data_IF_344163615910
#
_entry.id   IF_344163615910
#
_cell.length_a   1.000
_cell.length_b   1.000
_cell.length_c   1.000
_cell.angle_alpha   90.00
_cell.angle_beta   90.00
_cell.angle_gamma   90.00
#
_symmetry.space_group_name_H-M   'P 1'
#
loop_
_entity.id
_entity.type
_entity.pdbx_description
1 polymer ?
#
# COMPACT_ATOMS: atom_id res chain seq x y z
N UNK A 1 14.85 -14.37 8.44
CA UNK A 1 14.85 -13.08 8.50
C UNK A 1 14.56 -12.51 9.82
N UNK A 2 15.93 -11.83 9.96
CA UNK A 2 15.50 -10.69 11.09
C UNK A 2 15.78 -9.39 10.41
N UNK A 3 14.37 -8.86 10.82
CA UNK A 3 14.01 -7.33 10.33
C UNK A 3 15.56 -6.51 11.08
N UNK A 4 16.48 -5.82 10.35
CA UNK A 4 17.39 -4.98 11.14
C UNK A 4 16.95 -3.76 11.70
N UNK A 5 17.50 -3.64 13.28
CA UNK A 5 17.06 -2.27 13.50
C UNK A 5 17.26 -0.66 12.98
N UNK A 6 16.87 0.17 13.28
CA UNK A 6 16.88 1.36 12.77
C UNK A 6 18.25 1.92 13.15
N UNK A 7 18.78 1.74 13.99
CA UNK A 7 19.81 1.90 14.64
C UNK A 7 21.41 1.33 13.90
N UNK A 8 21.15 0.43 13.23
CA UNK A 8 22.08 -0.43 12.96
C UNK A 8 22.40 -0.67 11.25
N UNK A 9 21.46 0.34 10.59
CA UNK A 9 21.46 0.53 9.18
C UNK A 9 22.47 0.87 8.77
N UNK A 10 23.54 0.35 7.91
CA UNK A 10 24.87 0.68 7.52
C UNK A 10 24.16 0.80 5.52
N UNK A 11 24.81 1.57 4.75
CA UNK A 11 24.75 1.31 3.29
C UNK A 11 24.76 -0.02 2.95
N UNK A 12 25.10 -1.02 3.58
CA UNK A 12 25.04 -2.30 2.62
C UNK A 12 23.59 -2.85 2.30
N UNK A 13 22.60 -2.25 3.79
CA UNK A 13 21.23 -3.01 3.69
C UNK A 13 20.79 -3.44 1.79
N UNK A 14 19.55 -3.60 2.22
CA UNK A 14 18.39 -3.35 1.15
C UNK A 14 17.53 -2.60 1.57
N UNK A 15 16.93 -1.26 1.22
CA UNK A 15 16.04 -0.62 1.15
C UNK A 15 14.38 -1.23 1.08
N UNK A 16 13.70 -1.81 1.70
CA UNK A 16 12.43 -1.93 1.22
C UNK A 16 11.47 -0.77 1.34
N UNK A 17 11.22 -0.44 0.38
CA UNK A 17 10.27 0.88 0.19
C UNK A 17 8.69 0.31 -0.23
N UNK A 18 7.93 0.45 0.36
CA UNK A 18 6.48 0.37 -0.09
C UNK A 18 5.66 1.79 0.15
N UNK A 19 5.23 2.13 -0.77
CA UNK A 19 4.45 3.46 -1.93
C UNK A 19 3.14 2.89 -1.72
N UNK A 20 2.52 4.13 -1.75
CA UNK A 20 0.94 4.06 -2.54
C UNK A 20 0.40 5.60 -2.33
N UNK A 21 -0.26 6.14 -3.30
CA UNK A 21 -0.74 7.24 -3.80
C UNK A 21 -2.16 7.15 -4.70
N UNK A 22 -3.43 7.27 -4.05
CA UNK A 22 -4.14 7.68 -4.76
C UNK A 22 -4.67 9.34 -5.82
N UNK A 23 -4.30 9.08 -6.91
CA UNK A 23 -4.19 10.41 -7.58
C UNK A 23 -4.64 9.93 -9.27
N UNK A 24 -5.33 10.84 -9.69
CA UNK A 24 -5.74 10.92 -10.99
C UNK A 24 -4.53 10.72 -11.67
N UNK A 25 -4.39 9.91 -12.73
CA UNK A 25 -3.35 9.35 -13.77
C UNK A 25 -4.03 9.32 -15.12
N UNK A 26 -4.38 10.07 -15.66
CA UNK A 26 -5.62 9.82 -17.16
C UNK A 26 -4.61 9.17 -18.26
N UNK A 27 -3.29 9.33 -17.88
CA UNK A 27 -1.73 8.90 -19.46
C UNK A 27 -1.48 7.79 -18.49
N UNK A 28 -1.56 7.61 -17.60
CA UNK A 28 -0.51 6.03 -16.59
C UNK A 28 -0.28 4.81 -17.66
N UNK A 29 -0.92 4.93 -18.75
CA UNK A 29 -0.39 3.39 -19.19
C UNK A 29 1.03 4.14 -20.16
N UNK A 30 1.21 5.60 -20.62
CA UNK A 30 2.49 5.89 -20.89
C UNK A 30 3.73 5.76 -20.13
N UNK A 31 3.21 5.88 -18.23
CA UNK A 31 4.50 5.84 -17.44
C UNK A 31 5.08 4.75 -17.00
N UNK A 32 4.48 3.31 -17.72
CA UNK A 32 5.29 2.23 -17.71
C UNK A 32 6.21 1.93 -18.00
N UNK A 33 6.69 2.35 -19.45
CA UNK A 33 8.18 2.05 -19.67
C UNK A 33 9.24 2.50 -19.05
N UNK A 34 8.76 4.21 -19.01
CA UNK A 34 10.23 5.04 -18.55
C UNK A 34 10.23 4.50 -17.10
N UNK A 35 9.12 4.18 -16.08
CA UNK A 35 9.04 3.94 -15.00
C UNK A 35 9.66 2.24 -14.82
N UNK A 36 9.83 1.36 -15.64
CA UNK A 36 10.47 0.20 -15.54
C UNK A 36 11.75 0.45 -15.91
N UNK A 37 12.16 1.57 -16.92
CA UNK A 37 13.44 1.46 -17.12
C UNK A 37 14.63 2.07 -16.13
N UNK A 38 13.49 3.24 -15.24
CA UNK A 38 14.47 3.89 -14.32
C UNK A 38 14.85 2.85 -12.95
N UNK A 39 13.64 1.81 -12.85
CA UNK A 39 13.52 1.14 -11.85
C UNK A 39 14.78 -0.25 -12.11
N UNK A 40 15.10 -0.27 -13.39
CA UNK A 40 16.14 -1.50 -13.95
C UNK A 40 17.48 -0.82 -13.86
N UNK A 41 17.62 0.15 -14.46
CA UNK A 41 18.81 1.28 -14.01
C UNK A 41 19.35 1.38 -12.54
N UNK A 42 18.61 1.31 -11.93
CA UNK A 42 18.50 1.98 -9.95
C UNK A 42 18.80 0.81 -9.56
N UNK A 43 19.19 -0.93 -10.20
CA UNK A 43 18.55 -2.16 -9.80
C UNK A 43 17.52 -2.62 -8.73
N UNK A 44 16.25 -1.27 -9.01
CA UNK A 44 14.91 -1.57 -7.99
C UNK A 44 14.21 -3.06 -8.62
N UNK A 45 14.22 -4.27 -7.31
CA UNK A 45 13.75 -4.80 -7.66
C UNK A 45 11.95 -4.88 -6.98
N UNK A 46 11.28 -5.58 -7.25
CA UNK A 46 9.69 -5.76 -6.55
C UNK A 46 8.40 -5.61 -7.89
N UNK A 47 7.31 -4.60 -7.40
CA UNK A 47 6.33 -4.38 -8.41
C UNK A 47 5.72 -2.94 -7.92
N UNK A 48 5.57 -2.14 -9.04
CA UNK A 48 4.72 -0.84 -8.97
C UNK A 48 3.23 -1.44 -10.21
N UNK A 49 2.22 -1.00 -9.24
CA UNK A 49 0.71 -1.49 -9.70
C UNK A 49 0.96 0.29 -10.30
N UNK A 50 0.16 0.49 -11.74
CA UNK A 50 -0.30 1.77 -11.91
C UNK A 50 -1.70 1.41 -12.22
N UNK A 51 -2.75 2.77 -12.02
CA UNK A 51 -3.96 2.48 -12.82
C UNK A 51 -4.34 4.01 -13.16
N UNK A 52 -5.42 4.18 -13.71
CA UNK A 52 -6.10 5.94 -13.58
C UNK A 52 -6.14 6.07 -12.38
N UNK A 53 -6.02 5.40 -10.96
CA UNK A 53 -6.38 5.97 -9.85
C UNK A 53 -4.97 6.34 -9.09
N UNK A 54 -4.21 6.04 -9.32
CA UNK A 54 -2.63 6.13 -8.53
C UNK A 54 -1.57 5.09 -9.14
N UNK A 55 -0.56 4.80 -8.10
CA UNK A 55 0.41 4.08 -7.93
C UNK A 55 0.54 3.23 -6.83
N UNK A 56 0.60 2.27 -6.67
CA UNK A 56 1.16 1.25 -5.88
C UNK A 56 1.91 0.21 -5.71
N UNK A 57 2.73 -0.07 -4.68
CA UNK A 57 3.74 -1.16 -4.77
C UNK A 57 4.75 -1.18 -3.12
N UNK A 58 5.81 -2.18 -3.84
CA UNK A 58 6.97 -2.48 -2.69
C UNK A 58 7.50 -2.70 -3.51
N UNK A 59 8.85 -2.29 -3.33
CA UNK A 59 10.50 -2.60 -3.43
C UNK A 59 11.54 -2.17 -3.37
N UNK A 60 12.60 -2.98 -3.57
CA UNK A 60 13.66 -3.09 -2.73
C UNK A 60 15.15 -2.87 -3.86
N UNK A 61 16.17 -2.07 -3.07
CA UNK A 61 17.38 -1.45 -3.78
C UNK A 61 18.04 -1.09 -2.64
N UNK A 62 19.44 -0.92 -3.07
CA UNK A 62 20.51 -0.14 -2.22
C UNK A 62 19.65 1.15 -1.89
N UNK A 63 20.24 2.21 -0.90
CA UNK A 63 19.69 3.31 -0.35
C UNK A 63 19.63 4.35 -1.65
N UNK A 64 20.49 4.51 -2.70
CA UNK A 64 20.71 4.75 -3.82
C UNK A 64 19.68 5.28 -4.81
N UNK A 65 19.93 3.89 -5.21
CA UNK A 65 18.68 3.31 -5.99
C UNK A 65 16.81 3.43 -5.91
N UNK A 66 16.75 3.47 -4.51
CA UNK A 66 15.50 4.03 -4.22
C UNK A 66 15.35 5.58 -3.89
N UNK A 67 16.33 6.01 -3.58
CA UNK A 67 16.40 7.67 -3.85
C UNK A 67 15.99 8.09 -5.31
N UNK A 68 17.04 7.37 -6.27
CA UNK A 68 16.74 7.80 -7.47
C UNK A 68 15.53 7.38 -8.34
N UNK A 69 14.77 6.71 -7.56
CA UNK A 69 13.03 5.80 -8.17
C UNK A 69 12.43 7.11 -7.65
N UNK A 70 12.69 7.55 -6.35
CA UNK A 70 11.57 8.46 -5.46
C UNK A 70 11.80 9.84 -5.99
N UNK A 71 12.95 10.80 -6.13
CA UNK A 71 13.16 11.65 -6.92
C UNK A 71 12.75 11.61 -8.50
N UNK A 72 12.61 10.53 -8.73
CA UNK A 72 12.32 10.60 -10.61
C UNK A 72 10.59 10.47 -10.31
N UNK A 73 10.02 9.86 -9.59
CA UNK A 73 8.29 10.23 -9.02
C UNK A 73 8.00 10.99 -8.84
N UNK A 74 8.97 11.68 -8.17
CA UNK A 74 8.28 13.24 -7.73
C UNK A 74 7.90 14.26 -8.31
N UNK A 75 8.90 14.13 -9.79
CA UNK A 75 9.29 14.79 -10.66
C UNK A 75 8.14 14.55 -11.68
N UNK A 76 7.31 13.30 -11.98
CA UNK A 76 5.64 13.16 -12.85
C UNK A 76 4.74 14.01 -12.12
N UNK A 77 3.83 14.21 -12.95
CA UNK A 77 3.08 15.20 -13.03
C UNK A 77 2.19 14.35 -12.22
N UNK A 78 1.99 14.75 -10.60
CA UNK A 78 0.88 14.10 -10.04
C UNK A 78 1.13 13.03 -9.44
N UNK A 79 2.30 12.78 -9.14
CA UNK A 79 3.18 11.85 -8.67
C UNK A 79 4.14 12.30 -7.22
N UNK A 80 4.20 13.67 -6.86
CA UNK A 80 4.94 14.32 -6.21
C UNK A 80 4.36 14.22 -5.16
N UNK A 81 5.54 13.54 -3.73
CA UNK A 81 5.25 13.49 -2.23
C UNK A 81 4.58 12.21 -2.41
N UNK A 82 4.81 11.11 -2.95
CA UNK A 82 4.28 10.06 -2.40
C UNK A 82 4.42 9.26 -1.50
N UNK A 83 3.36 9.04 -0.42
CA UNK A 83 3.88 8.23 0.97
C UNK A 83 4.42 7.46 0.57
N UNK A 84 5.71 7.21 0.96
CA UNK A 84 6.58 5.49 1.14
C UNK A 84 6.79 5.75 2.30
N UNK A 85 7.03 4.09 3.14
CA UNK A 85 7.37 3.67 4.18
C UNK A 85 8.91 2.61 3.99
N UNK A 86 9.63 2.69 4.98
CA UNK A 86 11.22 2.32 4.46
C UNK A 86 10.94 0.83 5.61
N UNK A 87 11.78 -0.17 4.93
CA UNK A 87 12.13 -1.14 6.52
C UNK A 87 13.62 -1.53 5.78
N UNK A 88 14.43 -2.33 6.29
CA UNK A 88 15.49 -2.23 5.73
C UNK A 88 15.85 -3.94 5.93
N UNK A 89 16.72 -5.22 5.12
CA UNK A 89 16.81 -6.14 5.28
C UNK A 89 18.38 -6.31 4.55
N UNK A 90 18.97 -7.45 5.15
CA UNK A 90 20.40 -8.11 4.49
C UNK A 90 20.17 -8.60 3.35
N UNK A 91 19.26 -9.13 2.88
CA UNK A 91 19.06 -8.98 1.64
C UNK A 91 17.71 -8.64 1.01
N UNK A 92 17.85 -8.82 -0.46
CA UNK A 92 16.90 -8.12 -1.45
C UNK A 92 15.47 -9.74 -1.45
N UNK A 93 14.49 -8.77 -0.68
CA UNK A 93 13.21 -9.82 -0.70
C UNK A 93 12.59 -10.06 -2.23
N UNK A 94 12.84 -9.24 -3.13
CA UNK A 94 12.38 -9.80 -4.46
C UNK A 94 13.55 -10.18 -5.42
N UNK A 95 12.85 -10.98 -6.39
CA UNK A 95 13.80 -11.39 -7.56
C UNK A 95 13.87 -10.45 -8.79
N UNK A 96 12.66 -9.86 -8.85
CA UNK A 96 12.36 -9.19 -10.65
C UNK A 96 11.62 -8.05 -10.36
N UNK A 97 11.77 -6.92 -11.49
CA UNK A 97 11.56 -5.81 -11.37
C UNK A 97 10.10 -5.82 -12.77
N UNK A 98 8.86 -5.08 -12.36
CA UNK A 98 7.52 -5.84 -12.56
C UNK A 98 7.06 -3.97 -12.84
N UNK A 99 6.15 -3.23 -13.63
CA UNK A 99 5.35 -2.01 -13.56
C UNK A 99 4.20 -3.01 -14.80
N UNK A 100 3.15 -3.23 -14.03
CA UNK A 100 2.07 -4.00 -13.96
C UNK A 100 0.73 -2.80 -13.99
N UNK A 101 0.39 -2.54 -15.20
CA UNK A 101 -1.14 -1.59 -15.82
C UNK A 101 -2.18 -2.09 -14.69
N UNK A 102 -3.15 -1.71 -13.87
CA UNK A 102 -4.20 -2.56 -13.72
C UNK A 102 -5.07 -1.62 -13.63
N UNK A 103 -6.30 -2.07 -13.09
CA UNK A 103 -7.57 -1.31 -13.32
C UNK A 103 -7.91 -0.41 -11.92
N UNK A 104 -7.34 -0.93 -10.76
CA UNK A 104 -7.20 -0.23 -9.85
C UNK A 104 -5.88 -0.60 -8.76
N UNK A 105 -5.23 0.45 -7.88
CA UNK A 105 -4.09 -0.12 -7.76
C UNK A 105 -4.48 -0.92 -6.07
N UNK A 106 -5.37 -1.14 -5.72
CA UNK A 106 -5.80 -1.56 -4.72
C UNK A 106 -7.31 -2.20 -4.90
N UNK A 107 -7.45 -3.54 -5.33
CA UNK A 107 -8.55 -4.11 -6.33
C UNK A 107 -10.37 -4.62 -5.13
N UNK A 108 -10.97 -3.45 -5.28
CA UNK A 108 -12.25 -3.44 -4.38
C UNK A 108 -13.10 -4.01 -5.82
N UNK A 109 -12.95 -3.45 -6.68
CA UNK A 109 -14.09 -4.61 -7.69
C UNK A 109 -15.58 -3.65 -7.51
N UNK A 110 -15.35 -2.48 -6.75
CA UNK A 110 -17.02 -2.08 -7.14
C UNK A 110 -16.56 -0.88 -8.09
N UNK A 111 -17.77 -0.88 -8.59
CA UNK A 111 -17.67 0.18 -9.74
C UNK A 111 -18.20 1.41 -9.20
N UNK A 112 -17.57 2.64 -9.82
CA UNK A 112 -18.18 3.82 -9.09
C UNK A 112 -17.54 4.54 -7.79
N UNK A 113 -16.67 3.89 -7.52
CA UNK A 113 -16.17 4.24 -6.12
C UNK A 113 -14.83 5.16 -6.17
N UNK A 114 -15.28 6.26 -6.60
CA UNK A 114 -14.09 7.36 -6.43
C UNK A 114 -12.81 7.40 -5.28
N UNK A 115 -11.86 7.02 -5.07
CA UNK A 115 -10.96 6.99 -3.47
C UNK A 115 -10.22 8.64 -3.45
N UNK A 116 -10.50 9.70 -4.68
CA UNK A 116 -10.63 10.23 -4.33
C UNK A 116 -11.43 11.45 -4.02
N UNK A 117 -12.84 11.28 -4.28
CA UNK A 117 -13.85 11.74 -3.91
C UNK A 117 -14.69 11.02 -2.32
N UNK A 118 -14.23 10.10 -1.89
CA UNK A 118 -15.29 9.46 -1.06
C UNK A 118 -14.09 9.24 0.31
N UNK A 119 -13.09 9.63 0.99
CA UNK A 119 -12.23 9.56 2.46
C UNK A 119 -12.95 9.51 3.39
N UNK A 120 -12.59 8.52 4.14
CA UNK A 120 -13.04 8.34 5.86
C UNK A 120 -11.96 9.44 6.20
N UNK A 121 -12.73 9.54 7.73
CA UNK A 121 -11.54 10.09 9.03
C UNK A 121 -10.64 9.34 9.10
N UNK A 122 -9.22 10.08 8.28
CA UNK A 122 -7.97 9.63 8.91
C UNK A 122 -7.61 9.80 10.38
N UNK A 123 -7.38 9.08 11.12
CA UNK A 123 -6.99 8.73 12.75
C UNK A 123 -5.55 8.44 12.70
N UNK A 124 -4.77 9.71 14.02
CA UNK A 124 -3.60 9.74 14.41
C UNK A 124 -2.75 8.55 14.70
N UNK A 125 -1.71 7.89 14.79
CA UNK A 125 -1.48 6.96 15.39
C UNK A 125 -1.33 7.22 16.86
N UNK A 126 -1.51 8.54 17.59
CA UNK A 126 -1.59 8.61 18.92
C UNK A 126 -3.48 8.43 19.64
N UNK A 127 -3.63 8.63 18.44
CA UNK A 127 -5.27 8.88 18.74
C UNK A 127 -6.45 7.07 18.79
N UNK A 128 -5.10 6.71 17.99
CA UNK A 128 -5.77 5.05 18.15
C UNK A 128 -6.09 4.47 18.71
N UNK A 129 -5.35 4.45 19.68
CA UNK A 129 -5.64 3.30 20.92
C UNK A 129 -6.78 3.86 21.54
N UNK A 130 -6.87 4.99 21.78
CA UNK A 130 -8.39 6.03 22.32
C UNK A 130 -9.56 5.60 21.81
N UNK A 131 -9.64 5.39 20.31
CA UNK A 131 -10.29 5.36 19.71
C UNK A 131 -11.03 3.72 19.09
N UNK A 132 -9.93 3.05 19.64
CA UNK A 132 -10.33 1.95 19.51
C UNK A 132 -10.64 1.13 20.76
N UNK A 133 -10.55 1.35 21.52
CA UNK A 133 -11.11 0.98 22.98
C UNK A 133 -12.67 1.41 23.47
N UNK A 134 -13.43 2.37 22.85
CA UNK A 134 -14.47 2.52 22.81
C UNK A 134 -15.05 1.64 22.59
N UNK A 135 -16.14 1.17 23.30
CA UNK A 135 -17.02 -0.11 23.09
C UNK A 135 -18.38 0.14 22.18
N UNK A 136 -18.37 1.49 21.97
CA UNK A 136 -19.37 1.75 20.69
C UNK A 136 -18.70 1.76 19.14
N UNK A 137 -17.52 1.37 19.11
CA UNK A 137 -16.78 1.25 17.93
C UNK A 137 -16.47 -0.30 17.34
N UNK A 138 -17.27 -0.12 16.37
CA UNK A 138 -16.70 -1.55 15.39
C UNK A 138 -15.52 -1.18 14.60
N UNK A 139 -14.81 -2.24 15.43
CA UNK A 139 -13.12 -1.97 14.86
C UNK A 139 -13.28 -3.54 13.78
N UNK A 140 -13.00 -3.08 12.70
CA UNK A 140 -13.08 -4.11 11.58
C UNK A 140 -11.71 -4.62 10.80
N UNK A 141 -10.87 -5.57 10.73
CA UNK A 141 -9.97 -6.06 10.31
C UNK A 141 -10.29 -6.27 8.80
N UNK A 142 -9.49 -5.37 7.94
CA UNK A 142 -10.12 -5.42 6.43
C UNK A 142 -9.24 -6.33 5.87
N UNK A 143 -8.10 -6.45 6.17
CA UNK A 143 -7.05 -7.86 5.63
C UNK A 143 -7.52 -8.72 5.38
N UNK A 144 -6.68 -9.94 4.68
CA UNK A 144 -7.24 -11.15 4.01
C UNK A 144 -6.36 -12.02 5.55
N UNK A 145 -7.68 -12.89 5.42
CA UNK A 145 -7.49 -14.01 6.47
C UNK A 145 -5.99 -14.49 6.77
N UNK A 146 -5.29 -14.53 5.92
CA UNK A 146 -3.82 -15.40 6.69
C UNK A 146 -2.99 -13.88 7.08
N UNK A 147 -3.03 -12.78 6.88
CA UNK A 147 -2.87 -11.87 7.43
C UNK A 147 -3.43 -11.27 8.76
N UNK A 148 -4.52 -11.84 9.31
CA UNK A 148 -5.63 -11.81 10.45
C UNK A 148 -4.91 -13.55 11.73
N UNK A 149 -4.47 -14.51 10.71
CA UNK A 149 -4.12 -15.17 11.16
C UNK A 149 -2.41 -15.11 12.30
N UNK A 150 -1.66 -14.36 11.65
CA UNK A 150 -0.57 -13.84 12.27
C UNK A 150 -0.67 -12.87 13.24
N UNK A 151 -1.45 -11.93 13.02
CA UNK A 151 -1.75 -11.05 14.69
C UNK A 151 -2.84 -10.33 14.13
N UNK A 152 -4.21 -9.99 15.02
CA UNK A 152 -4.97 -8.64 14.78
C UNK A 152 -5.28 -7.69 16.03
N UNK A 153 -5.77 -6.50 15.86
CA UNK A 153 -5.97 -5.49 16.80
C UNK A 153 -7.18 -6.48 17.74
N UNK A 154 -6.92 -6.28 19.18
CA UNK A 154 -8.02 -6.67 20.46
C UNK A 154 -9.41 -5.97 19.70
N UNK A 155 -10.26 -7.20 20.03
CA UNK A 155 -11.71 -6.70 19.88
C UNK A 155 -12.24 -6.66 18.21
N UNK A 156 -10.94 -6.71 17.14
CA UNK A 156 -11.34 -6.15 15.62
C UNK A 156 -12.30 -7.64 14.81
N UNK A 157 -13.29 -7.25 14.05
CA UNK A 157 -14.12 -8.17 13.58
C UNK A 157 -13.14 -8.57 12.46
N UNK A 158 -13.05 -10.00 12.43
CA UNK A 158 -12.50 -10.84 11.11
C UNK A 158 -13.67 -11.54 10.18
N UNK A 159 -13.71 -10.22 9.17
CA UNK A 159 -14.79 -10.51 7.82
C UNK A 159 -14.78 -11.82 7.35
N UNK A 160 -13.77 -12.65 7.62
CA UNK A 160 -13.06 -13.88 7.06
C UNK A 160 -12.93 -13.74 5.48
N UNK A 161 -12.58 -12.47 4.79
CA UNK A 161 -12.48 -12.23 3.58
C UNK A 161 -11.08 -13.11 3.25
N UNK A 162 -10.94 -13.88 1.66
CA UNK A 162 -9.85 -14.02 1.21
C UNK A 162 -9.37 -13.25 0.40
N UNK A 163 -9.92 -12.32 0.04
CA UNK A 163 -9.77 -11.38 -0.96
C UNK A 163 -10.34 -10.09 -0.47
N UNK A 164 -9.98 -8.90 -0.60
CA UNK A 164 -10.34 -7.32 -0.43
C UNK A 164 -11.48 -7.36 -1.54
N UNK A 165 -11.79 -7.93 -2.21
CA UNK A 165 -13.09 -8.16 -3.23
C UNK A 165 -14.42 -8.53 -2.72
N UNK A 166 -14.40 -9.37 -1.50
CA UNK A 166 -15.21 -10.01 -0.87
C UNK A 166 -16.20 -8.99 0.12
N UNK A 167 -15.01 -7.92 0.88
CA UNK A 167 -15.11 -7.01 1.76
C UNK A 167 -16.66 -6.09 1.41
N UNK A 168 -17.04 -5.62 0.53
CA UNK A 168 -18.13 -5.02 -0.15
C UNK A 168 -19.55 -5.65 0.44
N UNK A 169 -19.58 -6.81 -0.01
CA UNK A 169 -21.05 -7.35 -0.08
C UNK A 169 -20.74 -7.89 1.68
N UNK A 170 -19.85 -8.18 2.57
CA UNK A 170 -19.45 -8.79 3.69
C UNK A 170 -20.30 -6.94 4.55
N UNK A 171 -19.47 -6.07 4.21
CA UNK A 171 -20.05 -4.97 5.06
C UNK A 171 -21.08 -4.37 4.62
N UNK A 172 -21.94 -4.65 3.17
CA UNK A 172 -23.55 -4.38 3.20
C UNK A 172 -24.38 -5.45 3.75
N UNK A 173 -23.73 -6.49 4.19
CA UNK A 173 -24.67 -7.63 5.34
C UNK A 173 -24.64 -7.29 6.65
N UNK A 174 -23.24 -6.79 7.00
CA UNK A 174 -22.87 -6.91 8.64
C UNK A 174 -23.18 -5.18 9.25
N UNK A 175 -23.35 -4.47 8.46
CA UNK A 175 -22.70 -2.88 8.55
C UNK A 175 -23.85 -1.88 8.21
N UNK A 176 -25.29 -2.58 8.12
CA UNK A 176 -26.16 -2.01 7.19
C UNK A 176 -26.98 -1.04 8.51
N UNK A 177 -26.78 0.47 8.63
CA UNK A 177 -27.44 1.14 10.06
C UNK A 177 -28.96 1.03 9.93
N UNK A 178 -29.27 0.44 8.70
CA UNK A 178 -30.98 0.40 9.09
C UNK A 178 -31.21 -0.98 10.18
N UNK A 179 -30.32 -2.14 10.25
CA UNK A 179 -30.29 -2.86 11.03
C UNK A 179 -30.15 -3.01 12.60
N UNK A 180 -29.07 -2.25 13.16
CA UNK A 180 -28.74 -2.19 14.52
C UNK A 180 -29.40 -1.55 15.76
#
# INVERSE_FOLDING_TARGET
MTAVHKNDVTNDHFVVCAMYKFVALPDYEALRKPLLDVMEANEVRGTLLIAAEGINGTVSAKREGIDNLLAWLDKQPNLNNIVSKESYDDECPFYRTKVKLKKEIVTMGVEGVDPLKVVGSYVKPNEWNALISDPDVILIDTRNDYEIEIGTFQNAVDPNTKTFREFPQWAKENLDPEKQ
#
